data_IF_514316258328
#
_entry.id   IF_514316258328
#
_cell.length_a   1.000
_cell.length_b   1.000
_cell.length_c   1.000
_cell.angle_alpha   90.00
_cell.angle_beta   90.00
_cell.angle_gamma   90.00
#
_symmetry.space_group_name_H-M   'P 1'
#
loop_
_entity.id
_entity.type
_entity.pdbx_description
1 polymer ?
#
# COMPACT_ATOMS: atom_id res chain seq x y z
N UNK A 1 3.14 -6.47 -30.54
CA UNK A 1 3.39 -5.58 -29.30
C UNK A 1 3.39 -4.40 -29.09
N UNK A 2 3.19 -3.66 -30.09
CA UNK A 2 2.60 -2.28 -29.96
C UNK A 2 1.51 -1.61 -29.36
N UNK A 3 0.33 -2.86 -29.67
CA UNK A 3 -1.19 -2.87 -29.22
C UNK A 3 -1.18 -2.61 -27.60
N UNK A 4 -0.67 -3.10 -26.94
CA UNK A 4 -0.73 -3.44 -25.94
C UNK A 4 -0.34 -1.74 -25.12
N UNK A 5 0.44 -1.37 -25.25
CA UNK A 5 1.64 0.15 -24.90
C UNK A 5 0.60 1.35 -25.55
N UNK A 6 -0.04 1.05 -26.64
CA UNK A 6 -0.88 2.12 -27.36
C UNK A 6 -2.20 2.25 -26.29
N UNK A 7 -2.73 0.62 -25.65
CA UNK A 7 -3.88 1.13 -24.88
C UNK A 7 -3.79 1.47 -23.29
N UNK A 8 -2.52 1.03 -23.02
CA UNK A 8 -1.99 1.89 -21.67
C UNK A 8 -1.80 3.26 -21.55
N UNK A 9 -1.07 3.68 -22.88
CA UNK A 9 -0.91 5.14 -23.16
C UNK A 9 -2.52 6.19 -23.33
N UNK A 10 -3.19 5.00 -23.62
CA UNK A 10 -4.68 6.01 -24.02
C UNK A 10 -5.31 6.18 -22.80
N UNK A 11 -5.59 4.73 -21.74
CA UNK A 11 -5.84 4.71 -20.24
C UNK A 11 -5.23 6.03 -19.23
N UNK A 12 -4.00 5.97 -19.30
CA UNK A 12 -3.12 6.60 -18.38
C UNK A 12 -3.16 8.27 -18.87
N UNK A 13 -3.66 8.85 -20.36
CA UNK A 13 -3.76 10.14 -20.74
C UNK A 13 -5.03 10.37 -19.93
N UNK A 14 -6.19 9.61 -19.91
CA UNK A 14 -7.70 10.19 -19.01
C UNK A 14 -6.89 10.08 -17.59
N UNK A 15 -5.87 9.17 -17.15
CA UNK A 15 -5.77 9.60 -15.40
C UNK A 15 -4.77 10.28 -15.16
N UNK A 16 -4.42 11.31 -15.62
CA UNK A 16 -3.57 12.45 -15.06
C UNK A 16 -4.63 14.19 -15.29
N UNK A 17 -5.80 14.06 -15.62
CA UNK A 17 -6.45 14.99 -15.32
C UNK A 17 -6.77 15.38 -14.19
N UNK A 18 -6.40 16.61 -13.48
CA UNK A 18 -6.87 17.34 -12.18
C UNK A 18 -8.26 16.87 -11.94
N UNK A 19 -9.04 17.31 -12.69
CA UNK A 19 -10.40 16.56 -12.03
C UNK A 19 -10.56 15.30 -11.99
N UNK A 20 -10.47 14.73 -12.99
CA UNK A 20 -10.76 13.32 -12.78
C UNK A 20 -9.99 12.70 -11.26
N UNK A 21 -8.70 13.13 -11.03
CA UNK A 21 -8.25 12.20 -9.73
C UNK A 21 -8.64 13.63 -8.54
N UNK A 22 -9.08 14.72 -8.39
CA UNK A 22 -10.12 15.37 -7.46
C UNK A 22 -11.48 14.05 -7.28
N UNK A 23 -11.64 13.95 -8.32
CA UNK A 23 -13.33 13.37 -8.78
C UNK A 23 -13.21 12.01 -7.78
N UNK A 24 -11.93 11.18 -8.04
CA UNK A 24 -11.13 10.20 -7.49
C UNK A 24 -11.12 10.25 -6.01
N UNK A 25 -10.40 10.81 -5.51
CA UNK A 25 -9.94 11.05 -4.43
C UNK A 25 -11.37 11.86 -3.74
N UNK A 26 -12.24 12.94 -4.37
CA UNK A 26 -13.56 12.94 -3.83
C UNK A 26 -14.44 11.74 -3.50
N UNK A 27 -14.53 10.92 -4.72
CA UNK A 27 -15.15 9.72 -4.05
C UNK A 27 -14.47 8.57 -2.83
N UNK A 28 -13.03 8.75 -2.87
CA UNK A 28 -12.66 7.91 -2.12
C UNK A 28 -12.36 8.62 -0.38
N UNK A 29 -12.65 9.62 -0.77
CA UNK A 29 -13.31 10.74 0.81
C UNK A 29 -14.74 9.88 0.80
N UNK A 30 -15.55 10.31 0.13
CA UNK A 30 -16.91 9.94 0.12
C UNK A 30 -17.13 8.50 0.81
N UNK A 31 -16.14 7.36 0.21
CA UNK A 31 -16.23 6.49 0.74
C UNK A 31 -15.33 6.08 1.79
N UNK A 32 -14.41 6.61 2.43
CA UNK A 32 -13.63 6.96 3.63
C UNK A 32 -14.93 7.27 4.74
N UNK A 33 -15.52 8.52 4.31
CA UNK A 33 -16.69 9.01 5.19
C UNK A 33 -17.79 8.72 5.77
N UNK A 34 -18.39 7.79 4.67
CA UNK A 34 -19.44 6.90 5.04
C UNK A 34 -18.81 5.17 5.91
N UNK A 35 -17.56 5.39 5.62
CA UNK A 35 -16.68 4.10 6.62
C UNK A 35 -16.83 4.36 8.64
N UNK A 36 -16.94 5.67 8.82
CA UNK A 36 -16.18 6.40 10.10
C UNK A 36 -17.68 6.35 10.52
N UNK A 37 -18.90 6.58 9.46
CA UNK A 37 -20.05 7.24 10.34
C UNK A 37 -21.07 5.91 10.36
N UNK A 38 -21.02 4.83 10.12
CA UNK A 38 -21.53 3.44 9.95
C UNK A 38 -21.20 2.75 11.22
N UNK A 39 -20.59 3.87 12.62
CA UNK A 39 -20.83 3.08 13.67
C UNK A 39 -22.28 2.63 14.24
N UNK A 40 -23.33 2.47 13.50
CA UNK A 40 -24.85 2.36 13.92
C UNK A 40 -25.81 1.88 12.91
N UNK A 41 -25.45 0.71 12.66
CA UNK A 41 -26.81 -0.80 11.87
C UNK A 41 -25.99 -1.78 12.30
N UNK A 42 -25.75 -2.73 12.99
CA UNK A 42 -26.14 -4.02 12.93
C UNK A 42 -27.28 -4.49 12.66
N UNK A 43 -27.99 -4.81 11.05
CA UNK A 43 -28.53 -5.34 10.49
C UNK A 43 -28.52 -5.12 9.13
N UNK A 44 -28.15 -6.23 8.67
CA UNK A 44 -28.19 -7.24 7.90
C UNK A 44 -27.23 -8.36 7.51
N UNK A 45 -26.97 -9.27 8.27
CA UNK A 45 -26.17 -10.42 8.03
C UNK A 45 -26.70 -11.09 7.07
N UNK A 46 -25.74 -10.67 6.34
CA UNK A 46 -25.53 -11.65 4.73
C UNK A 46 -24.23 -12.62 5.61
N UNK A 47 -24.27 -14.03 6.28
CA UNK A 47 -23.18 -14.33 6.99
C UNK A 47 -21.95 -14.43 7.03
N UNK A 48 -21.26 -13.35 6.98
CA UNK A 48 -19.68 -13.42 7.44
C UNK A 48 -19.17 -14.68 8.23
N UNK A 49 -18.41 -15.27 7.96
CA UNK A 49 -17.59 -16.48 9.03
C UNK A 49 -17.44 -15.82 10.25
N UNK A 50 -17.67 -16.12 11.56
CA UNK A 50 -17.60 -15.74 12.84
C UNK A 50 -16.33 -15.18 12.96
N UNK A 51 -16.05 -13.65 13.68
CA UNK A 51 -15.07 -13.01 13.78
C UNK A 51 -14.17 -12.63 12.44
N UNK A 52 -15.32 -12.60 11.69
CA UNK A 52 -14.86 -11.57 10.09
C UNK A 52 -15.73 -10.39 9.88
N UNK A 53 -15.01 -9.48 10.14
CA UNK A 53 -15.89 -7.93 9.94
C UNK A 53 -15.70 -7.83 8.18
N UNK A 54 -16.50 -6.60 8.12
CA UNK A 54 -16.94 -6.10 6.80
C UNK A 54 -15.20 -5.21 6.71
N UNK A 55 -15.13 -5.14 7.77
CA UNK A 55 -13.94 -3.84 7.69
C UNK A 55 -12.32 -4.60 7.88
N UNK A 56 -12.17 -6.16 7.61
CA UNK A 56 -11.19 -7.10 7.99
C UNK A 56 -11.52 -7.25 6.28
N UNK A 57 -12.14 -8.00 5.60
CA UNK A 57 -12.09 -7.60 3.74
C UNK A 57 -12.33 -6.58 3.39
N UNK A 58 -12.57 -5.51 3.40
CA UNK A 58 -11.87 -4.10 2.89
C UNK A 58 -10.28 -3.88 3.13
N UNK A 59 -9.79 -4.45 4.20
CA UNK A 59 -8.64 -3.86 4.38
C UNK A 59 -7.58 -4.36 3.54
N UNK A 60 -7.76 -6.11 3.44
CA UNK A 60 -7.34 -6.56 3.15
C UNK A 60 -7.18 -6.95 1.89
N UNK A 61 -8.35 -6.41 1.04
CA UNK A 61 -8.35 -6.00 -0.27
C UNK A 61 -7.64 -4.99 -0.85
N UNK A 62 -7.44 -3.99 0.07
CA UNK A 62 -6.35 -2.57 -0.20
C UNK A 62 -5.03 -3.39 -0.41
N UNK A 63 -4.90 -3.92 1.12
CA UNK A 63 -3.50 -4.62 0.85
C UNK A 63 -2.92 -5.47 0.12
N UNK A 64 -3.90 -6.65 -0.59
CA UNK A 64 -3.74 -7.26 -1.93
C UNK A 64 -3.86 -6.23 -3.25
N UNK A 65 -4.49 -5.52 -3.50
CA UNK A 65 -4.30 -4.54 -4.16
C UNK A 65 -2.89 -3.80 -4.28
N UNK A 66 -2.56 -2.89 -3.28
CA UNK A 66 -1.13 -2.29 -3.28
C UNK A 66 -0.44 -3.43 -3.50
N UNK A 67 -0.29 -4.57 -3.16
CA UNK A 67 0.57 -5.31 -3.56
C UNK A 67 1.08 -6.04 -4.17
N UNK A 68 -0.29 -6.13 -5.48
CA UNK A 68 -0.07 -6.23 -6.86
C UNK A 68 0.47 -4.55 -7.79
N UNK A 69 -0.25 -4.04 -7.55
CA UNK A 69 0.62 -2.35 -7.70
C UNK A 69 1.89 -2.35 -7.52
N UNK A 70 2.98 -2.61 -6.67
CA UNK A 70 4.08 -2.58 -5.95
C UNK A 70 5.34 -3.90 -6.93
N UNK A 71 4.59 -4.81 -6.63
CA UNK A 71 5.44 -5.70 -7.74
C UNK A 71 4.92 -5.79 -9.62
N UNK A 72 4.39 -4.70 -9.59
CA UNK A 72 3.86 -4.10 -11.15
C UNK A 72 5.13 -3.11 -11.68
N UNK A 73 4.95 -2.23 -10.15
CA UNK A 73 5.97 -1.45 -10.18
C UNK A 73 7.50 -1.47 -10.20
N UNK A 74 8.09 -2.40 -9.20
CA UNK A 74 9.56 -3.01 -8.84
C UNK A 74 9.63 -3.99 -10.29
N UNK A 75 8.74 -4.32 -10.92
CA UNK A 75 9.28 -4.63 -12.55
C UNK A 75 9.93 -3.70 -13.69
N UNK A 76 9.17 -2.86 -13.70
CA UNK A 76 9.23 -1.85 -14.45
C UNK A 76 9.76 -1.12 -14.29
N UNK A 77 10.66 -0.49 -12.51
CA UNK A 77 11.42 0.02 -12.15
C UNK A 77 12.11 -0.78 -10.99
N UNK A 78 13.51 -1.19 -11.23
CA UNK A 78 13.97 -1.57 -10.57
C UNK A 78 14.62 -1.09 -9.81
N UNK A 79 14.79 -1.08 -8.70
CA UNK A 79 15.76 -0.15 -7.54
C UNK A 79 17.02 -0.91 -7.60
N UNK A 80 17.84 0.27 -7.23
CA UNK A 80 19.06 -0.30 -6.72
C UNK A 80 19.44 -1.19 -5.50
N UNK A 81 18.74 -0.69 -4.32
CA UNK A 81 18.82 -1.28 -3.04
C UNK A 81 17.06 -1.27 -2.63
N UNK A 82 16.64 -2.74 -2.84
CA UNK A 82 15.24 -3.52 -1.83
C UNK A 82 15.55 -3.46 -0.36
N UNK A 83 14.73 -3.11 0.34
CA UNK A 83 14.92 -3.53 1.77
C UNK A 83 13.23 -3.63 1.78
N UNK A 84 13.13 -4.80 2.30
CA UNK A 84 11.94 -5.65 2.23
C UNK A 84 11.74 -6.38 3.56
N UNK A 85 10.83 -5.68 4.37
CA UNK A 85 10.24 -5.85 5.64
C UNK A 85 9.17 -6.52 5.41
N UNK A 86 8.81 -8.00 6.34
CA UNK A 86 7.94 -9.17 6.11
C UNK A 86 6.80 -8.05 6.55
N UNK A 87 5.59 -8.17 5.84
CA UNK A 87 4.28 -7.82 6.36
C UNK A 87 3.64 -8.67 7.62
N UNK A 88 4.06 -9.47 8.08
CA UNK A 88 3.85 -10.35 9.25
C UNK A 88 4.47 -9.37 10.77
N UNK A 89 5.36 -8.58 10.69
CA UNK A 89 6.29 -7.97 11.59
C UNK A 89 4.83 -6.64 12.72
N UNK A 90 4.01 -6.39 11.70
CA UNK A 90 3.15 -5.54 12.44
C UNK A 90 1.75 -5.35 11.67
N UNK A 91 0.59 -5.23 12.23
CA UNK A 91 -0.53 -5.72 11.98
C UNK A 91 -1.11 -3.85 11.52
N UNK A 92 -1.83 -3.37 10.28
CA UNK A 92 -2.47 -2.09 10.40
C UNK A 92 -2.91 -1.77 11.67
N UNK A 93 -2.65 -0.40 12.20
CA UNK A 93 -3.27 0.46 13.14
C UNK A 93 -2.34 -0.11 15.05
N UNK A 94 -0.94 -0.88 14.66
CA UNK A 94 -0.53 -1.45 16.10
C UNK A 94 0.30 -0.03 16.45
N UNK A 95 0.20 0.66 16.50
CA UNK A 95 0.76 2.15 16.66
C UNK A 95 1.90 2.31 18.25
N UNK A 96 1.27 0.93 19.12
CA UNK A 96 1.78 0.47 19.91
C UNK A 96 3.19 -0.10 20.09
N UNK A 97 4.07 -0.85 18.82
CA UNK A 97 4.91 -1.64 18.38
C UNK A 97 5.65 -0.56 17.57
N UNK A 98 5.43 0.85 17.56
CA UNK A 98 6.17 1.53 16.72
C UNK A 98 7.44 1.75 16.73
N UNK A 99 8.27 1.88 18.70
CA UNK A 99 9.67 1.07 18.60
C UNK A 99 10.42 0.11 18.18
N UNK A 100 9.43 -0.52 18.26
CA UNK A 100 9.90 -1.98 17.83
C UNK A 100 9.74 -2.10 16.04
N UNK A 101 9.07 -1.40 15.26
CA UNK A 101 9.14 -1.24 13.65
C UNK A 101 10.08 -0.25 12.96
N UNK A 102 10.43 0.82 14.32
CA UNK A 102 11.50 1.80 13.86
C UNK A 102 13.31 0.38 13.98
N UNK A 103 13.62 -0.14 15.06
CA UNK A 103 14.55 -1.15 15.43
C UNK A 103 14.45 -1.79 14.23
N UNK A 104 13.37 -2.56 13.37
CA UNK A 104 13.92 -3.52 12.95
C UNK A 104 13.80 -3.08 11.45
N UNK A 105 13.16 -1.97 10.92
CA UNK A 105 13.63 -0.67 9.99
C UNK A 105 14.99 -0.55 9.78
N UNK A 106 15.57 -0.41 10.95
CA UNK A 106 17.26 0.30 11.29
C UNK A 106 17.89 -0.94 10.93
N UNK A 107 17.52 -1.66 11.54
CA UNK A 107 18.67 -3.31 11.24
C UNK A 107 18.48 -3.79 10.00
N UNK A 108 17.15 -3.83 9.08
CA UNK A 108 17.37 -3.98 7.98
C UNK A 108 18.14 -3.31 6.68
N UNK A 109 17.75 -2.30 6.97
CA UNK A 109 18.87 -1.08 5.98
C UNK A 109 20.40 -1.22 5.96
N UNK A 110 20.73 -1.04 7.22
CA UNK A 110 22.39 -1.19 7.67
C UNK A 110 22.74 -2.59 7.34
N UNK A 111 21.83 -3.76 7.48
CA UNK A 111 22.35 -4.77 6.76
C UNK A 111 22.14 -4.92 5.10
N UNK A 112 21.32 -4.44 4.32
CA UNK A 112 21.34 -3.88 2.98
C UNK A 112 22.21 -3.16 2.68
N UNK A 113 22.66 -1.88 3.39
CA UNK A 113 23.79 -1.20 2.81
C UNK A 113 24.98 -1.71 2.99
N UNK A 114 25.13 -2.53 4.24
CA UNK A 114 26.46 -3.19 4.06
C UNK A 114 26.51 -4.07 3.22
N UNK A 115 25.96 -4.77 2.97
CA UNK A 115 25.69 -6.08 1.54
C UNK A 115 26.22 -4.87 0.23
N UNK A 116 25.47 -3.97 0.14
CA UNK A 116 25.96 -3.59 -1.13
C UNK A 116 27.17 -2.57 -1.47
N UNK A 117 28.00 -2.69 -0.30
CA UNK A 117 29.37 -2.31 -0.46
C UNK A 117 29.12 -0.46 -0.81
N UNK A 118 28.08 -0.04 -0.70
CA UNK A 118 27.62 1.61 -0.60
C UNK A 118 28.12 1.98 0.92
N UNK A 119 29.12 2.30 1.07
CA UNK A 119 29.98 2.60 1.92
C UNK A 119 28.84 4.34 2.60
N UNK A 120 28.57 4.94 3.33
CA UNK A 120 28.13 6.01 4.00
C UNK A 120 29.26 7.33 3.61
N UNK A 121 29.45 7.48 2.45
CA UNK A 121 30.17 8.82 2.28
C UNK A 121 30.34 9.87 3.35
N UNK A 122 32.16 9.16 3.41
CA UNK A 122 32.19 10.21 5.51
C UNK A 122 31.62 12.23 5.19
N UNK A 123 31.10 12.49 6.30
CA UNK A 123 30.82 13.27 5.98
C UNK A 123 31.90 14.55 6.20
N UNK A 124 32.09 15.55 5.24
CA UNK A 124 33.06 16.01 5.59
C UNK A 124 32.90 17.52 6.64
#
# INVERSE_FOLDING_TARGET
>A
MEEWADRFRRVAANVMDREAMKALVARFDRARDRYFDDDADDSDDESLPPGLRKADVLTQSIEVMQGVLTRYRLASYPPDVLIAISRDACRSLDFHRAEEMIAVGRAATIEALNLTDLSPTQPA
#
